data_IF_116041568421
#
_entry.id   IF_116041568421
#
_cell.length_a   1.000
_cell.length_b   1.000
_cell.length_c   1.000
_cell.angle_alpha   90.00
_cell.angle_beta   90.00
_cell.angle_gamma   90.00
#
_symmetry.space_group_name_H-M   'P 1'
#
loop_
_entity.id
_entity.type
_entity.pdbx_description
1 polymer ?
#
# COMPACT_ATOMS: atom_id res chain seq x y z
N UNK A 1 18.43 -4.90 20.36
CA UNK A 1 17.81 -6.04 21.41
C UNK A 1 16.49 -6.44 20.66
N UNK A 2 16.79 -7.40 21.15
CA UNK A 2 15.53 -8.59 20.21
C UNK A 2 14.00 -8.48 20.81
N UNK A 3 13.39 -7.67 20.14
CA UNK A 3 11.89 -7.61 20.15
C UNK A 3 11.27 -8.49 20.34
N UNK A 4 10.21 -8.89 21.45
CA UNK A 4 9.62 -10.35 21.51
C UNK A 4 8.83 -10.21 20.08
N UNK A 5 8.57 -11.51 19.60
CA UNK A 5 7.25 -12.00 18.84
C UNK A 5 6.09 -12.37 19.05
N UNK A 6 4.93 -12.35 18.13
CA UNK A 6 4.13 -13.31 18.28
C UNK A 6 4.13 -14.59 18.18
N UNK A 7 3.55 -15.05 18.80
CA UNK A 7 3.63 -17.00 18.55
C UNK A 7 2.37 -17.29 17.39
N UNK A 8 2.17 -18.43 16.71
CA UNK A 8 1.30 -18.75 15.56
C UNK A 8 0.14 -18.49 16.57
N UNK A 9 -0.52 -18.82 17.51
CA UNK A 9 -1.42 -18.96 18.62
C UNK A 9 -1.76 -17.41 18.71
N UNK A 10 -0.98 -16.56 19.15
CA UNK A 10 -0.70 -15.62 19.61
C UNK A 10 -1.78 -14.78 18.14
N UNK A 11 -1.42 -14.80 16.74
CA UNK A 11 -1.53 -14.32 15.82
C UNK A 11 -3.08 -14.92 15.38
N UNK A 12 -3.15 -15.94 15.61
CA UNK A 12 -4.39 -16.72 15.53
C UNK A 12 -5.57 -15.85 16.48
N UNK A 13 -5.61 -15.54 17.62
CA UNK A 13 -6.30 -15.06 18.75
C UNK A 13 -6.25 -13.29 17.86
N UNK A 14 -5.43 -12.47 17.87
CA UNK A 14 -5.39 -11.24 17.10
C UNK A 14 -5.97 -11.07 15.78
N UNK A 15 -5.96 -12.25 15.23
CA UNK A 15 -6.64 -12.42 14.10
C UNK A 15 -8.11 -12.31 13.85
N UNK A 16 -8.87 -13.33 14.85
CA UNK A 16 -9.80 -13.31 15.78
C UNK A 16 -10.49 -12.43 15.82
N UNK A 17 -10.15 -11.44 16.83
CA UNK A 17 -10.39 -10.12 17.69
C UNK A 17 -10.34 -9.24 16.43
N UNK A 18 -9.77 -9.21 14.83
CA UNK A 18 -10.21 -8.04 14.05
C UNK A 18 -11.69 -8.22 13.59
N UNK A 19 -12.29 -6.35 13.93
CA UNK A 19 -13.66 -6.24 13.60
C UNK A 19 -14.14 -6.43 12.20
N UNK A 20 -15.10 -6.18 11.44
CA UNK A 20 -15.14 -6.08 10.15
C UNK A 20 -15.15 -4.62 9.38
N UNK A 21 -15.06 -4.17 10.90
CA UNK A 21 -14.49 -2.24 10.17
C UNK A 21 -12.89 -2.48 10.20
N UNK A 22 -12.18 -3.44 10.46
CA UNK A 22 -10.79 -3.82 10.48
C UNK A 22 -10.29 -4.83 9.14
N UNK A 23 -11.40 -5.60 8.80
CA UNK A 23 -11.57 -6.13 7.63
C UNK A 23 -11.62 -5.35 6.73
N UNK A 24 -12.25 -4.29 6.31
CA UNK A 24 -12.47 -3.09 5.47
C UNK A 24 -11.28 -2.03 5.29
N UNK A 25 -10.50 -1.73 6.39
CA UNK A 25 -9.53 -1.12 6.24
C UNK A 25 -8.37 -1.64 5.63
N UNK A 26 -7.96 -3.20 6.12
CA UNK A 26 -7.26 -4.54 5.17
C UNK A 26 -7.60 -4.16 3.74
N UNK A 27 -9.15 -4.22 3.15
CA UNK A 27 -9.23 -4.27 2.05
C UNK A 27 -8.40 -3.08 1.13
N UNK A 28 -9.33 -1.64 1.58
CA UNK A 28 -8.64 -0.89 0.53
C UNK A 28 -6.85 -0.59 0.95
N UNK A 29 -6.62 -0.89 2.05
CA UNK A 29 -5.18 -0.85 1.86
C UNK A 29 -4.53 -1.94 0.97
N UNK A 30 -5.19 -2.78 0.82
CA UNK A 30 -4.76 -3.84 -0.07
C UNK A 30 -5.23 -3.55 -1.67
N UNK A 31 -6.32 -2.92 -2.25
CA UNK A 31 -6.73 -2.29 -3.38
C UNK A 31 -5.44 -1.21 -3.78
N UNK A 32 -5.13 -0.63 -3.37
CA UNK A 32 -3.66 0.67 -3.05
C UNK A 32 -2.49 -0.18 -3.27
N UNK A 33 -2.42 -1.07 -2.26
CA UNK A 33 -0.81 -1.78 -2.95
C UNK A 33 -1.01 -3.10 -4.08
N UNK A 34 -2.27 -3.20 -4.41
CA UNK A 34 -2.26 -4.08 -5.79
C UNK A 34 -2.10 -3.29 -6.71
N UNK A 35 -1.94 -2.26 -6.75
CA UNK A 35 -2.00 -1.23 -7.96
C UNK A 35 -0.49 -1.21 -8.84
N UNK A 36 -0.51 -1.59 -9.90
CA UNK A 36 0.62 -1.63 -10.88
C UNK A 36 1.64 -2.93 -10.42
N UNK A 37 1.11 -4.01 -9.79
CA UNK A 37 1.68 -5.04 -9.45
C UNK A 37 1.11 -6.64 -10.30
N UNK A 38 -0.04 -5.96 -10.81
CA UNK A 38 -0.78 -7.46 -11.50
C UNK A 38 -1.30 -8.20 -9.99
N UNK A 39 -1.66 -7.96 -9.20
CA UNK A 39 -2.25 -9.32 -8.06
C UNK A 39 -3.29 -8.15 -7.90
N UNK A 40 -4.21 -9.27 -7.41
CA UNK A 40 -5.13 -8.89 -6.85
C UNK A 40 -5.69 -8.70 -5.28
N UNK A 41 -6.15 -7.25 -4.83
CA UNK A 41 -6.27 -6.98 -3.26
C UNK A 41 -6.70 -7.69 -2.60
N UNK A 42 -7.48 -8.84 -2.96
CA UNK A 42 -7.94 -9.88 -2.18
C UNK A 42 -6.52 -10.71 -1.58
N UNK A 43 -5.88 -10.74 -2.38
CA UNK A 43 -4.60 -12.20 -2.87
C UNK A 43 -3.70 -11.66 -1.69
N UNK A 44 -2.89 -10.13 -1.94
CA UNK A 44 -2.62 -9.43 -1.39
C UNK A 44 -2.91 -9.40 0.49
N UNK A 45 -3.99 -9.29 0.71
CA UNK A 45 -4.44 -9.13 1.85
C UNK A 45 -4.60 -11.40 2.58
N UNK A 46 -4.84 -11.85 1.49
CA UNK A 46 -4.73 -13.21 2.12
C UNK A 46 -2.84 -14.14 2.00
N UNK A 47 -2.62 -13.35 1.65
CA UNK A 47 -0.77 -13.42 1.72
C UNK A 47 -0.03 -13.15 2.88
N UNK A 48 -0.58 -12.08 3.25
CA UNK A 48 0.13 -11.51 4.54
C UNK A 48 -0.86 -12.01 5.87
N UNK A 49 -1.86 -12.44 5.70
CA UNK A 49 -2.38 -13.37 6.69
C UNK A 49 -1.56 -14.42 7.05
N UNK A 50 -1.62 -15.36 5.07
CA UNK A 50 -0.28 -16.73 5.34
C UNK A 50 0.42 -16.19 6.11
N UNK A 51 1.63 -15.36 5.69
CA UNK A 51 2.84 -15.15 6.32
C UNK A 51 3.45 -14.99 7.62
N UNK A 52 1.99 -14.39 8.08
CA UNK A 52 1.99 -13.98 9.60
C UNK A 52 1.81 -15.05 10.13
N UNK A 53 1.11 -16.28 9.64
CA UNK A 53 0.24 -17.88 10.17
C UNK A 53 1.38 -18.33 10.89
N UNK A 54 1.96 -18.74 9.11
CA UNK A 54 2.86 -19.63 8.63
C UNK A 54 4.62 -19.12 9.68
N UNK A 55 4.64 -18.34 10.36
CA UNK A 55 5.51 -17.24 10.55
C UNK A 55 6.78 -17.10 9.94
N UNK A 56 6.89 -17.09 8.11
CA UNK A 56 7.58 -16.55 7.59
C UNK A 56 8.00 -15.13 7.82
N UNK A 57 7.12 -14.31 7.75
CA UNK A 57 6.95 -13.19 8.80
C UNK A 57 6.33 -12.92 9.84
N UNK A 58 7.24 -12.25 10.82
CA UNK A 58 7.29 -12.29 12.54
C UNK A 58 6.72 -10.98 13.03
N UNK A 59 5.43 -10.70 13.45
CA UNK A 59 4.64 -9.71 14.26
C UNK A 59 5.66 -9.37 15.60
N UNK A 60 6.31 -8.15 15.56
CA UNK A 60 6.79 -7.91 17.15
C UNK A 60 5.38 -8.09 18.01
N UNK A 61 5.69 -8.32 19.23
CA UNK A 61 4.37 -8.16 20.13
C UNK A 61 3.96 -6.69 20.62
N UNK A 62 4.58 -5.39 20.22
CA UNK A 62 4.72 -4.70 20.66
C UNK A 62 3.51 -3.61 19.46
N UNK A 63 3.59 -4.78 18.03
CA UNK A 63 2.53 -3.60 17.32
C UNK A 63 1.28 -4.74 16.51
N UNK A 64 0.38 -3.67 16.71
CA UNK A 64 -1.27 -3.95 16.34
C UNK A 64 -1.09 -5.33 14.75
N UNK A 65 -1.79 -6.28 15.61
CA UNK A 65 -1.87 -6.92 13.87
C UNK A 65 -1.88 -6.13 12.75
N UNK A 66 -3.23 -5.66 12.58
CA UNK A 66 -3.52 -4.29 11.49
C UNK A 66 -2.68 -3.89 10.84
N UNK A 67 -1.76 -3.13 11.97
CA UNK A 67 -0.62 -1.99 11.23
C UNK A 67 0.41 -3.81 10.81
N UNK A 68 0.96 -4.33 11.42
CA UNK A 68 1.52 -5.36 10.55
C UNK A 68 0.97 -6.12 9.35
N UNK A 69 -0.04 -6.16 9.03
CA UNK A 69 -0.74 -6.84 7.80
C UNK A 69 -0.36 -5.75 6.77
N UNK A 70 -0.99 -4.40 7.01
CA UNK A 70 -0.74 -3.30 6.57
C UNK A 70 1.00 -2.99 5.42
N UNK A 71 1.92 -3.37 6.82
CA UNK A 71 3.13 -3.40 6.51
C UNK A 71 3.09 -4.53 5.49
N UNK A 72 2.84 -5.54 5.75
CA UNK A 72 3.34 -6.93 5.33
C UNK A 72 2.94 -6.50 3.45
N UNK A 73 1.69 -6.21 3.10
CA UNK A 73 1.06 -6.03 2.18
C UNK A 73 2.04 -4.69 1.17
N UNK A 74 2.55 -4.05 1.82
CA UNK A 74 3.40 -2.69 1.68
C UNK A 74 4.90 -3.52 1.03
N UNK A 75 5.23 -4.34 1.72
CA UNK A 75 6.65 -5.17 1.23
C UNK A 75 6.74 -6.20 0.38
N UNK A 76 5.17 -6.58 0.06
CA UNK A 76 5.09 -7.41 -1.35
C UNK A 76 4.45 -6.91 -2.27
N UNK A 77 4.12 -5.31 -2.38
CA UNK A 77 3.96 -4.85 -3.73
C UNK A 77 5.30 -4.21 -4.20
N UNK A 78 6.16 -3.41 -2.94
CA UNK A 78 7.49 -3.10 -2.97
C UNK A 78 8.20 -4.45 -4.06
N UNK A 79 8.49 -5.61 -3.17
CA UNK A 79 9.55 -6.36 -3.92
C UNK A 79 9.01 -6.88 -5.22
N UNK A 80 7.73 -6.94 -5.72
CA UNK A 80 7.32 -7.22 -6.83
C UNK A 80 7.36 -5.90 -7.84
N UNK A 81 7.15 -4.66 -7.56
CA UNK A 81 7.80 -3.25 -8.58
C UNK A 81 9.63 -3.20 -8.25
N UNK A 82 9.80 -3.98 -7.67
CA UNK A 82 11.30 -4.17 -7.56
C UNK A 82 11.80 -5.10 -9.21
N UNK A 83 11.20 -6.54 -8.65
CA UNK A 83 11.36 -8.08 -10.05
C UNK A 83 11.02 -7.34 -11.33
N UNK A 84 9.55 -6.50 -10.97
CA UNK A 84 9.49 -5.45 -12.49
C UNK A 84 10.72 -4.38 -13.63
N UNK A 85 11.71 -3.83 -12.23
CA UNK A 85 12.57 -3.67 -12.86
C UNK A 85 13.68 -4.30 -13.30
N UNK A 86 14.23 -5.17 -12.85
CA UNK A 86 14.93 -6.38 -13.65
C UNK A 86 14.54 -7.00 -14.36
N UNK A 87 13.21 -7.61 -14.79
CA UNK A 87 13.00 -8.16 -15.63
C UNK A 87 12.65 -7.42 -16.88
N UNK A 88 13.23 -7.25 -18.10
CA UNK A 88 12.68 -6.41 -19.15
C UNK A 88 11.53 -7.35 -19.53
N UNK A 89 10.12 -6.60 -19.68
CA UNK A 89 9.04 -7.20 -20.03
C UNK A 89 8.82 -7.76 -21.41
N UNK A 90 8.77 -9.44 -21.36
CA UNK A 90 9.25 -10.28 -22.65
C UNK A 90 7.28 -10.03 -22.95
N UNK A 91 6.82 -9.14 -23.75
CA UNK A 91 5.18 -8.69 -23.85
C UNK A 91 4.77 -9.92 -24.61
N UNK A 92 3.84 -10.86 -23.91
CA UNK A 92 3.41 -12.23 -24.28
C UNK A 92 2.26 -11.46 -25.37
N UNK A 93 2.68 -11.32 -26.40
CA UNK A 93 1.59 -11.34 -27.81
C UNK A 93 0.68 -12.64 -28.00
N UNK A 94 -0.73 -12.51 -27.34
CA UNK A 94 -1.23 -14.03 -27.64
C UNK A 94 -2.24 -13.46 -29.03
N UNK A 95 -1.74 -14.23 -29.68
CA UNK A 95 -2.29 -14.02 -31.17
C UNK A 95 -3.36 -14.50 -30.92
N UNK A 96 -4.88 -14.51 -31.60
CA UNK A 96 -5.41 -15.86 -31.97
C UNK A 96 -6.55 -14.43 -32.55
N UNK A 97 -6.72 -15.21 -34.13
CA UNK A 97 -7.56 -14.40 -34.91
C UNK A 97 -8.59 -15.42 -35.37
N UNK A 98 -10.02 -15.07 -35.58
CA UNK A 98 -11.37 -15.13 -36.14
C UNK A 98 -12.24 -15.91 -35.07
N UNK A 99 -13.43 -15.56 -34.53
CA UNK A 99 -14.63 -15.26 -35.64
C UNK A 99 -15.60 -14.26 -35.12
N UNK A 100 -16.21 -13.07 -35.96
CA UNK A 100 -17.92 -12.36 -35.61
C UNK A 100 -17.97 -11.66 -34.41
N UNK A 101 -18.15 -10.28 -34.36
CA UNK A 101 -18.96 -9.21 -33.77
C UNK A 101 -18.73 -9.17 -32.49
N UNK A 102 -18.16 -8.02 -31.76
CA UNK A 102 -18.63 -6.63 -31.76
C UNK A 102 -18.00 -5.96 -31.28
N UNK A 103 -17.43 -4.81 -32.40
CA UNK A 103 -16.50 -3.71 -31.71
C UNK A 103 -17.28 -2.74 -31.18
N UNK A 104 -16.80 -3.07 -29.83
CA UNK A 104 -16.69 -1.74 -29.24
C UNK A 104 -15.84 -0.93 -29.21
N UNK A 105 -16.02 0.02 -29.70
CA UNK A 105 -15.22 1.54 -29.97
C UNK A 105 -14.96 1.81 -28.61
N UNK A 106 -13.45 1.84 -28.21
CA UNK A 106 -13.30 2.82 -27.07
C UNK A 106 -13.23 4.51 -27.67
N UNK A 107 -14.27 4.76 -27.12
CA UNK A 107 -14.82 6.06 -27.31
C UNK A 107 -13.14 6.72 -26.72
N UNK A 108 -12.68 7.51 -27.99
CA UNK A 108 -11.26 8.12 -27.67
C UNK A 108 -11.80 9.43 -26.47
N UNK A 109 -11.26 9.56 -25.39
CA UNK A 109 -11.00 10.72 -25.03
C UNK A 109 -9.73 10.78 -25.03
N UNK A 110 -9.09 11.90 -26.11
CA UNK A 110 -8.22 12.43 -26.47
C UNK A 110 -7.82 12.97 -25.05
N UNK A 111 -6.71 12.02 -24.46
CA UNK A 111 -5.79 12.21 -23.52
C UNK A 111 -4.34 11.21 -24.43
N UNK A 112 -3.39 12.05 -24.51
CA UNK A 112 -2.48 11.17 -25.08
C UNK A 112 -2.13 9.81 -24.20
N UNK A 113 -1.92 8.50 -24.78
CA UNK A 113 -1.63 7.43 -23.96
C UNK A 113 -0.03 7.93 -23.41
N UNK A 114 1.02 8.27 -23.78
CA UNK A 114 1.84 8.82 -23.94
C UNK A 114 1.96 10.11 -22.44
N UNK A 115 0.91 11.03 -22.64
CA UNK A 115 0.56 11.71 -21.23
C UNK A 115 -0.13 11.25 -20.26
N UNK A 116 -0.60 10.42 -20.48
CA UNK A 116 -1.23 9.38 -19.31
C UNK A 116 -0.38 8.18 -18.31
N UNK A 117 0.58 7.90 -19.41
CA UNK A 117 1.45 7.15 -18.98
C UNK A 117 2.30 8.05 -18.23
N UNK A 118 3.15 9.09 -18.67
CA UNK A 118 3.99 9.88 -17.97
C UNK A 118 3.63 10.67 -16.48
N UNK A 119 2.20 10.96 -16.56
CA UNK A 119 1.46 11.45 -15.51
C UNK A 119 1.12 10.22 -14.36
N UNK A 120 0.69 8.84 -14.69
CA UNK A 120 0.71 7.81 -13.80
C UNK A 120 3.01 7.44 -13.63
N UNK A 121 3.49 7.76 -14.48
CA UNK A 121 5.08 7.28 -13.36
C UNK A 121 5.27 8.61 -12.55
N UNK A 122 5.10 9.96 -12.69
CA UNK A 122 5.52 10.89 -11.90
C UNK A 122 4.79 10.57 -10.84
N UNK A 123 3.54 10.61 -10.93
CA UNK A 123 2.95 9.77 -9.59
C UNK A 123 3.36 8.83 -8.74
N UNK A 124 3.39 7.88 -9.70
CA UNK A 124 4.40 6.61 -9.15
C UNK A 124 5.53 6.61 -8.38
N UNK A 125 6.64 7.35 -9.54
CA UNK A 125 7.85 8.16 -8.25
C UNK A 125 7.94 8.59 -7.51
N UNK A 126 6.83 9.84 -7.46
CA UNK A 126 6.38 10.36 -5.95
C UNK A 126 6.22 9.75 -5.01
N UNK A 127 4.92 8.77 -5.21
CA UNK A 127 4.61 7.98 -4.09
C UNK A 127 5.74 7.02 -3.50
N UNK A 128 6.69 6.45 -4.69
CA UNK A 128 7.93 5.94 -4.08
C UNK A 128 8.60 6.47 -3.01
N UNK A 129 8.74 8.14 -3.87
CA UNK A 129 9.86 9.13 -2.89
C UNK A 129 8.72 9.30 -1.48
N UNK A 130 7.68 9.32 -1.09
CA UNK A 130 7.04 9.51 0.18
C UNK A 130 7.24 8.40 0.94
N UNK A 131 6.79 7.02 0.23
CA UNK A 131 7.19 5.74 0.89
C UNK A 131 8.02 5.64 1.48
N UNK A 132 8.97 5.87 0.44
CA UNK A 132 11.10 5.91 1.31
C UNK A 132 11.22 6.78 2.56
N UNK A 133 11.19 7.85 2.35
CA UNK A 133 11.24 9.07 2.92
C UNK A 133 10.47 8.74 4.81
N UNK A 134 9.27 7.80 4.45
CA UNK A 134 8.98 7.23 5.88
C UNK A 134 8.79 5.73 6.00
N UNK A 135 10.04 5.01 5.27
CA UNK A 135 10.12 4.04 5.77
C UNK A 135 10.21 3.11 6.83
N UNK A 136 10.71 4.12 7.92
CA UNK A 136 11.48 3.75 9.22
C UNK A 136 9.95 4.64 10.02
N UNK A 137 9.35 5.07 9.76
CA UNK A 137 7.88 5.57 10.30
C UNK A 137 6.87 4.98 9.89
N UNK A 138 6.31 3.91 10.59
CA UNK A 138 4.74 3.17 10.22
C UNK A 138 3.46 4.04 10.52
N UNK A 139 3.95 4.96 11.42
CA UNK A 139 2.33 6.16 11.90
C UNK A 139 2.46 6.86 10.74
N UNK A 140 3.43 7.49 9.79
CA UNK A 140 3.81 8.14 9.16
C UNK A 140 3.15 7.51 7.96
N UNK A 141 3.70 6.22 7.53
CA UNK A 141 3.04 5.56 5.98
C UNK A 141 1.50 5.19 6.98
N UNK A 142 1.37 4.92 7.65
CA UNK A 142 -0.48 4.79 7.81
C UNK A 142 -0.90 6.35 7.42
N UNK A 143 -0.71 7.52 8.09
CA UNK A 143 -1.14 8.73 7.54
C UNK A 143 -1.20 9.01 6.10
N UNK A 144 0.08 8.16 5.46
CA UNK A 144 0.08 8.64 4.33
C UNK A 144 -0.89 7.77 3.44
N UNK A 145 -1.01 6.67 4.08
CA UNK A 145 -2.06 5.95 3.20
C UNK A 145 -3.56 6.10 3.45
N UNK A 146 -3.84 6.78 4.65
CA UNK A 146 -5.46 7.19 4.78
C UNK A 146 -5.52 8.25 4.01
N UNK A 147 -4.49 9.33 3.54
CA UNK A 147 -4.12 10.73 2.89
C UNK A 147 -4.57 10.55 0.94
N UNK A 148 -3.96 9.34 0.80
CA UNK A 148 -4.08 8.55 0.00
C UNK A 148 -5.59 8.40 -0.29
N UNK A 149 -6.00 7.75 0.34
CA UNK A 149 -7.52 6.88 0.18
C UNK A 149 -8.29 7.94 0.69
N UNK A 150 -8.35 9.17 0.57
CA UNK A 150 -9.20 10.53 0.99
C UNK A 150 -9.96 10.47 1.87
N UNK A 151 -9.40 9.55 3.19
CA UNK A 151 -10.10 9.22 4.21
C UNK A 151 -9.99 11.00 5.22
N UNK A 152 -11.09 10.92 6.12
CA UNK A 152 -11.17 11.78 6.75
C UNK A 152 -10.23 11.62 8.30
N UNK A 153 -9.45 12.88 8.86
CA UNK A 153 -8.89 12.54 9.91
C UNK A 153 -9.34 11.62 11.21
N UNK A 154 -10.66 11.59 11.50
CA UNK A 154 -10.83 11.22 12.41
C UNK A 154 -10.85 9.59 11.62
N UNK A 155 -10.87 8.62 10.72
CA UNK A 155 -10.62 7.49 9.66
C UNK A 155 -9.59 7.30 10.08
N UNK A 156 -8.57 8.51 9.18
CA UNK A 156 -7.06 8.14 9.60
C UNK A 156 -6.43 8.07 11.24
N UNK A 157 -7.08 8.76 11.84
CA UNK A 157 -6.91 8.30 13.45
C UNK A 157 -7.19 7.05 13.98
N UNK A 158 -8.28 6.54 13.49
CA UNK A 158 -8.71 5.19 13.49
C UNK A 158 -7.87 3.90 13.19
N UNK A 159 -7.15 4.29 11.61
CA UNK A 159 -6.35 2.94 11.63
C UNK A 159 -5.46 2.80 12.25
N UNK A 160 -4.83 4.13 13.22
CA UNK A 160 -3.70 3.77 14.18
C UNK A 160 -3.82 3.89 15.38
N UNK A 161 -5.07 3.90 16.15
CA UNK A 161 -5.38 3.93 17.08
C UNK A 161 -4.95 5.30 17.98
N UNK A 162 -5.24 6.13 17.15
CA UNK A 162 -3.98 7.86 17.46
C UNK A 162 -5.94 8.33 18.79
N UNK A 163 -5.39 8.89 19.43
CA UNK A 163 -5.70 10.55 19.88
C UNK A 163 -5.33 11.42 19.02
N UNK A 164 -6.11 12.54 19.11
CA UNK A 164 -5.83 13.66 18.37
C UNK A 164 -4.86 14.28 18.19
N UNK A 165 -4.65 14.56 19.78
CA UNK A 165 -2.84 14.82 20.02
C UNK A 165 -1.65 14.18 18.77
N UNK A 166 -1.48 12.87 19.55
CA UNK A 166 -0.69 11.76 18.55
C UNK A 166 -0.51 12.40 17.36
N UNK A 167 -1.99 12.21 16.61
CA UNK A 167 -2.36 12.28 15.30
C UNK A 167 -1.44 13.90 14.51
N UNK A 168 -2.39 14.67 15.63
CA UNK A 168 -1.37 15.89 15.19
C UNK A 168 0.37 16.00 15.15
N UNK A 169 0.88 15.39 16.32
CA UNK A 169 2.38 15.07 16.56
C UNK A 169 2.86 14.26 14.98
N UNK A 170 2.18 13.29 14.71
CA UNK A 170 2.62 12.50 13.10
C UNK A 170 2.56 13.40 12.27
N UNK A 171 1.18 13.58 12.16
CA UNK A 171 0.97 15.40 11.18
C UNK A 171 2.66 16.16 10.60
N UNK A 172 2.79 16.36 11.80
CA UNK A 172 3.64 17.63 12.04
C UNK A 172 5.27 16.96 11.89
N UNK A 173 5.66 16.04 12.51
CA UNK A 173 7.09 15.39 12.24
C UNK A 173 6.84 15.29 10.79
N UNK A 174 6.00 14.37 10.09
CA UNK A 174 5.64 13.73 8.49
C UNK A 174 6.19 15.39 7.44
N UNK A 175 5.27 16.21 8.16
CA UNK A 175 5.52 17.69 7.43
C UNK A 175 6.94 18.38 7.55
N UNK A 176 7.57 18.17 8.75
CA UNK A 176 8.97 18.99 8.51
C UNK A 176 10.12 17.66 7.73
N UNK A 177 9.60 16.36 7.56
CA UNK A 177 10.73 15.20 6.90
C UNK A 177 10.21 16.25 5.49
N UNK A 178 9.00 16.08 4.81
CA UNK A 178 8.89 16.50 3.65
C UNK A 178 9.53 17.64 3.38
N UNK A 179 9.39 19.02 3.93
CA UNK A 179 9.77 20.04 3.82
C UNK A 179 11.53 20.15 3.81
N UNK A 180 11.91 19.36 4.60
CA UNK A 180 13.28 18.91 4.37
C UNK A 180 13.87 17.73 3.06
N UNK A 181 13.41 16.65 2.68
CA UNK A 181 13.11 16.18 1.37
C UNK A 181 12.85 16.71 0.42
N UNK A 182 11.96 17.92 0.53
CA UNK A 182 11.87 18.99 -0.36
C UNK A 182 11.97 20.23 -0.61
N UNK A 183 13.10 20.94 -0.26
CA UNK A 183 12.92 21.96 0.18
C UNK A 183 12.38 23.38 -0.58
N UNK A 184 11.99 22.79 -2.05
CA UNK A 184 11.21 23.71 -3.07
C UNK A 184 9.91 23.44 -3.41
N UNK A 185 9.06 22.33 -2.49
CA UNK A 185 8.18 22.28 -2.02
C UNK A 185 7.83 21.12 -3.05
N UNK A 186 6.44 20.32 -2.59
CA UNK A 186 6.12 18.84 -2.85
C UNK A 186 4.74 18.86 -3.92
N UNK A 187 4.15 20.36 -4.29
CA UNK A 187 3.06 20.11 -5.11
C UNK A 187 4.09 20.90 -6.79
N UNK A 188 3.91 20.17 -6.97
CA UNK A 188 4.37 20.50 -8.21
C UNK A 188 3.69 19.67 -10.01
#
# INVERSE_FOLDING_TARGET
MSTAVLTTQEVQDALAALTAADFLRLERAAVIYAVGIGVEARDVVNEAIRRALDGTRKCPKDLPLLNFLIGAMRSMAWAARESEKEEPMIESMSSTLDDGQVVIEPRATDRNAEETLLEREDSQARLKALEGLFHDDEDAQLVLMGDLEDMNAGEIRALGDWDEATFATIRRRMRRRINVAFPKGWVQ
#
